data_IF_021808668320
#
_entry.id   IF_021808668320
#
_cell.length_a   1.000
_cell.length_b   1.000
_cell.length_c   1.000
_cell.angle_alpha   90.00
_cell.angle_beta   90.00
_cell.angle_gamma   90.00
#
_symmetry.space_group_name_H-M   'P 1'
#
loop_
_entity.id
_entity.type
_entity.pdbx_description
1 polymer ?
#
# COMPACT_ATOMS: atom_id res chain seq x y z
N UNK A 1 -6.31 10.80 -15.69
CA UNK A 1 -4.91 11.23 -14.52
C UNK A 1 -4.27 10.49 -14.06
N UNK A 2 -3.32 10.55 -14.19
CA UNK A 2 -2.01 9.55 -13.92
C UNK A 2 -1.60 9.82 -12.10
N UNK A 3 -1.74 8.85 -11.35
CA UNK A 3 -1.27 8.80 -10.32
C UNK A 3 -0.31 9.12 -9.62
N UNK A 4 0.83 8.90 -10.56
CA UNK A 4 2.52 8.93 -10.46
C UNK A 4 2.70 7.65 -9.52
N UNK A 5 2.57 6.30 -10.33
CA UNK A 5 2.82 5.12 -8.91
C UNK A 5 4.26 5.13 -9.06
N UNK A 6 4.76 4.61 -7.57
CA UNK A 6 5.65 4.15 -7.14
C UNK A 6 5.78 3.05 -6.70
N UNK A 7 6.33 2.83 -5.52
CA UNK A 7 6.56 1.55 -4.96
C UNK A 7 5.04 0.52 -5.26
N UNK A 8 5.25 -0.86 -5.42
CA UNK A 8 4.05 -1.93 -5.06
C UNK A 8 4.42 -2.80 -4.32
N UNK A 9 3.48 -3.62 -3.63
CA UNK A 9 3.66 -5.09 -3.33
C UNK A 9 2.45 -5.86 -2.95
N UNK A 10 2.70 -6.93 -3.52
CA UNK A 10 1.46 -8.01 -2.79
C UNK A 10 1.09 -8.48 -1.61
N UNK A 11 -0.04 -8.10 -1.00
CA UNK A 11 0.00 -8.73 0.49
C UNK A 11 0.20 -9.93 0.64
N UNK A 12 0.50 -10.47 1.89
CA UNK A 12 1.18 -11.67 1.91
C UNK A 12 1.18 -12.07 3.29
N UNK A 13 0.98 -13.73 3.93
CA UNK A 13 1.11 -13.91 5.20
C UNK A 13 -0.01 -13.73 6.28
N UNK A 14 0.07 -13.68 7.18
CA UNK A 14 -1.41 -13.87 8.29
C UNK A 14 -1.70 -12.64 9.05
N UNK A 15 -0.62 -11.54 8.82
CA UNK A 15 -1.14 -10.55 9.24
C UNK A 15 -2.64 -9.50 9.09
N UNK A 16 -2.50 -9.30 7.89
CA UNK A 16 -4.05 -9.04 6.68
C UNK A 16 -4.33 -10.16 5.96
N UNK A 17 -5.05 -10.46 6.87
CA UNK A 17 -5.75 -12.30 6.38
C UNK A 17 -6.57 -11.98 4.82
N UNK A 18 -7.34 -10.62 5.20
CA UNK A 18 -8.35 -10.45 4.49
C UNK A 18 -8.29 -9.11 3.13
N UNK A 19 -6.79 -9.15 2.74
CA UNK A 19 -5.85 -8.63 1.93
C UNK A 19 -4.98 -9.20 1.60
N UNK A 20 -4.64 -10.78 1.41
CA UNK A 20 -3.69 -11.20 1.18
C UNK A 20 -4.47 -11.06 -0.65
N UNK A 21 -3.18 -11.12 -0.89
CA UNK A 21 -3.41 -11.32 -2.99
C UNK A 21 -3.54 -9.95 -3.29
N UNK A 22 -4.24 -9.19 -2.77
CA UNK A 22 -4.10 -7.68 -3.10
C UNK A 22 -3.09 -7.11 -3.83
N UNK A 23 -2.84 -6.18 -4.16
CA UNK A 23 -1.61 -5.06 -4.72
C UNK A 23 -1.81 -3.68 -3.85
N UNK A 24 -0.90 -3.41 -3.34
CA UNK A 24 -0.90 -1.90 -3.08
C UNK A 24 0.38 -1.33 -3.43
N UNK A 25 0.07 -0.23 -3.85
CA UNK A 25 0.20 0.96 -5.14
C UNK A 25 0.68 2.91 -3.90
N UNK A 26 2.11 2.79 -4.08
CA UNK A 26 2.02 4.48 -3.77
C UNK A 26 1.64 5.26 -4.41
N UNK A 27 0.98 6.20 -4.07
CA UNK A 27 0.77 7.74 -5.35
C UNK A 27 1.85 8.64 -4.85
N UNK A 28 2.83 9.03 -5.57
CA UNK A 28 3.42 10.53 -5.21
C UNK A 28 2.92 11.50 -5.51
N UNK A 29 1.59 11.59 -6.47
CA UNK A 29 0.83 12.98 -6.90
C UNK A 29 -0.19 12.91 -6.09
N UNK A 30 -0.67 12.32 -5.37
CA UNK A 30 -1.81 12.74 -4.53
C UNK A 30 -1.68 11.95 -2.59
N UNK A 31 -0.79 11.07 -2.32
CA UNK A 31 -0.25 10.89 -1.37
C UNK A 31 -1.15 10.24 -0.66
N UNK A 32 -1.10 9.19 -1.20
CA UNK A 32 -1.94 7.85 -0.56
C UNK A 32 -1.76 6.89 -1.04
N UNK A 33 -2.03 6.05 -0.45
CA UNK A 33 -1.75 4.24 -0.59
C UNK A 33 -2.87 3.96 -1.59
N UNK A 34 -3.01 3.21 -2.36
CA UNK A 34 -4.22 2.55 -2.81
C UNK A 34 -4.05 1.24 -3.03
N UNK A 35 -5.08 0.33 -2.45
CA UNK A 35 -5.00 -1.17 -2.26
C UNK A 35 -6.21 -1.66 -3.48
N UNK A 36 -5.55 -2.49 -4.68
CA UNK A 36 -6.30 -3.02 -5.46
C UNK A 36 -6.86 -4.25 -5.43
N UNK A 37 -7.94 -5.24 -5.08
CA UNK A 37 -8.38 -6.02 -4.79
C UNK A 37 -8.53 -7.06 -6.33
N UNK A 38 -7.55 -7.79 -6.31
CA UNK A 38 -7.41 -8.69 -7.38
C UNK A 38 -8.36 -10.12 -7.22
N UNK A 39 -8.99 -10.45 -8.10
CA UNK A 39 -9.75 -11.47 -8.69
C UNK A 39 -10.09 -11.87 -10.05
N UNK A 40 -9.24 -13.40 -10.00
CA UNK A 40 -8.88 -14.01 -11.38
C UNK A 40 -8.22 -12.88 -12.67
N UNK A 41 -7.18 -12.55 -11.38
CA UNK A 41 -5.97 -11.61 -12.27
C UNK A 41 -6.91 -10.28 -13.19
N UNK A 42 -8.03 -9.82 -12.52
CA UNK A 42 -8.54 -8.87 -12.98
C UNK A 42 -8.43 -7.82 -11.70
N UNK A 43 -8.61 -6.66 -12.11
CA UNK A 43 -8.43 -5.78 -10.69
C UNK A 43 -10.37 -5.69 -9.90
N UNK A 44 -11.15 -5.60 -9.49
CA UNK A 44 -12.49 -5.95 -9.14
C UNK A 44 -13.36 -4.51 -7.77
N UNK A 45 -12.20 -4.25 -7.92
CA UNK A 45 -12.07 -2.89 -6.44
C UNK A 45 -10.87 -2.30 -6.10
N UNK A 46 -11.09 -1.04 -5.85
CA UNK A 46 -10.22 0.01 -5.51
C UNK A 46 -10.37 0.66 -4.47
N UNK A 47 -9.63 0.74 -2.94
CA UNK A 47 -9.84 1.69 -2.08
C UNK A 47 -8.29 2.55 -1.90
N UNK A 48 -8.74 4.04 -1.65
CA UNK A 48 -7.54 4.92 -0.85
C UNK A 48 -7.53 4.32 0.50
N UNK A 49 -5.98 4.24 0.70
CA UNK A 49 -5.65 4.52 1.96
C UNK A 49 -4.85 5.15 2.18
N UNK A 50 -4.36 5.76 3.92
CA UNK A 50 -3.29 6.60 4.48
C UNK A 50 -3.14 7.72 3.63
N UNK A 51 -4.99 8.76 3.16
CA UNK A 51 -4.70 9.75 2.44
C UNK A 51 -3.95 10.72 3.90
N UNK A 52 -3.30 11.85 3.03
CA UNK A 52 -2.65 12.57 3.34
C UNK A 52 -0.86 12.58 4.18
N UNK A 53 -0.89 10.80 4.19
CA UNK A 53 0.23 10.26 4.74
C UNK A 53 1.63 11.08 3.99
N UNK A 54 1.88 11.97 2.92
CA UNK A 54 2.83 12.20 2.42
C UNK A 54 3.11 11.74 1.27
N UNK A 55 4.15 12.35 0.38
CA UNK A 55 4.85 11.82 -1.27
C UNK A 55 4.86 9.45 -0.68
N UNK A 56 3.99 9.36 -1.01
CA UNK A 56 4.52 7.66 -0.74
C UNK A 56 5.29 7.27 -2.33
N UNK A 57 6.51 6.36 -2.02
CA UNK A 57 7.99 6.37 -2.81
C UNK A 57 7.37 4.70 -2.83
N UNK A 58 7.47 3.62 -1.41
CA UNK A 58 8.11 2.66 -2.00
C UNK A 58 6.71 2.16 -0.99
N UNK A 59 6.58 0.45 -1.08
CA UNK A 59 5.49 -0.10 -0.19
C UNK A 59 6.43 -1.48 -0.24
N UNK A 60 6.37 -2.22 1.15
CA UNK A 60 7.03 -3.14 1.06
C UNK A 60 6.33 -4.44 2.12
N UNK A 61 5.91 -5.67 2.03
CA UNK A 61 6.03 -6.74 3.28
C UNK A 61 7.37 -6.92 3.37
N UNK A 62 7.54 -6.49 4.84
CA UNK A 62 8.44 -6.93 5.90
C UNK A 62 8.90 -8.81 6.76
N UNK A 63 9.57 -8.95 6.80
CA UNK A 63 9.91 -10.47 6.85
C UNK A 63 8.89 -11.01 8.41
N UNK A 64 8.37 -9.74 9.05
CA UNK A 64 7.70 -10.27 9.72
C UNK A 64 6.35 -9.62 9.79
N UNK A 65 6.02 -9.74 8.56
CA UNK A 65 4.92 -9.90 7.79
C UNK A 65 3.62 -8.76 7.86
N UNK A 66 4.43 -7.64 8.39
CA UNK A 66 4.36 -6.13 8.17
C UNK A 66 3.92 -5.52 7.15
N UNK A 67 2.99 -4.34 6.40
CA UNK A 67 3.36 -3.41 5.79
C UNK A 67 3.66 -2.30 5.86
N UNK A 68 5.23 -2.29 5.46
CA UNK A 68 5.88 -0.95 5.68
C UNK A 68 5.97 0.09 4.51
N UNK A 69 6.10 1.69 4.73
CA UNK A 69 5.54 2.19 3.66
C UNK A 69 6.79 3.42 3.82
N UNK A 70 7.11 4.00 2.93
CA UNK A 70 8.42 5.53 2.52
C UNK A 70 7.42 6.25 2.41
N UNK A 71 8.47 7.69 2.79
CA UNK A 71 7.90 8.85 2.20
C UNK A 71 9.08 9.38 2.23
N UNK A 72 8.54 10.57 1.02
CA UNK A 72 9.93 11.58 0.64
C UNK A 72 10.50 12.59 1.70
N UNK A 73 9.80 13.73 1.36
CA UNK A 73 9.90 15.06 2.44
C UNK A 73 8.55 15.16 3.28
N UNK A 74 8.92 15.01 4.51
CA UNK A 74 9.89 14.56 5.58
C UNK A 74 9.84 12.94 5.06
N UNK A 75 11.02 12.74 5.16
CA UNK A 75 11.17 11.13 4.80
C UNK A 75 11.05 10.39 5.97
N UNK A 76 9.71 9.52 6.06
CA UNK A 76 9.52 8.53 7.11
C UNK A 76 9.28 7.14 6.83
N UNK A 77 9.01 6.22 7.63
CA UNK A 77 9.10 4.78 7.46
C UNK A 77 8.32 4.55 8.34
N UNK A 78 6.61 4.09 7.98
CA UNK A 78 5.54 3.87 8.70
C UNK A 78 5.21 2.58 8.77
N UNK A 79 5.01 1.89 9.75
CA UNK A 79 4.64 0.49 9.44
C UNK A 79 3.00 0.12 9.96
N UNK A 80 2.23 -0.63 8.91
CA UNK A 80 0.90 -0.73 9.43
C UNK A 80 -0.10 -1.26 10.25
N UNK A 81 -0.20 -1.07 11.05
CA UNK A 81 -0.95 -2.22 12.50
C UNK A 81 -2.06 -1.90 12.10
N UNK A 82 -2.72 -3.45 12.02
CA UNK A 82 -4.38 -3.55 11.73
C UNK A 82 -4.66 -3.27 13.18
N UNK A 83 -5.89 -2.57 13.45
CA UNK A 83 -6.52 -2.72 14.31
C UNK A 83 -8.09 -3.46 14.09
N UNK A 84 -8.30 -4.20 15.50
CA UNK A 84 -9.28 -4.68 15.58
C UNK A 84 -10.73 -4.73 15.53
#
# INVERSE_FOLDING_TARGET
PSIAPSGMAFVSGKVYKNWVGNVLSGSLRFNYLNRSVIKDNKIVEEEILLKDVGRLRDVKMGPDGYIYIATESPGYIFRLIPVK
#
